data_IF_941540485006
#
_entry.id   IF_941540485006
#
_cell.length_a   1.000
_cell.length_b   1.000
_cell.length_c   1.000
_cell.angle_alpha   90.00
_cell.angle_beta   90.00
_cell.angle_gamma   90.00
#
_symmetry.space_group_name_H-M   'P 1'
#
loop_
_entity.id
_entity.type
_entity.pdbx_description
1 polymer ?
#
# COMPACT_ATOMS: atom_id res chain seq x y z
N UNK A 1 9.96 -26.19 -3.45
CA UNK A 1 10.19 -25.96 -1.82
C UNK A 1 10.79 -24.92 -1.79
N UNK A 2 10.23 -23.66 -1.38
CA UNK A 2 10.44 -22.85 -0.90
C UNK A 2 10.68 -23.01 0.60
N UNK A 3 12.08 -23.04 1.42
CA UNK A 3 12.40 -23.29 2.90
C UNK A 3 11.06 -22.48 3.82
N UNK A 4 10.34 -23.40 4.26
CA UNK A 4 9.47 -22.91 5.46
C UNK A 4 10.35 -21.89 6.51
N UNK A 5 11.46 -22.51 6.81
CA UNK A 5 12.52 -21.35 7.58
C UNK A 5 12.77 -20.01 7.24
N UNK A 6 12.60 -20.12 5.71
CA UNK A 6 12.82 -18.71 4.86
C UNK A 6 11.68 -17.72 5.18
N UNK A 7 10.40 -18.34 5.27
CA UNK A 7 9.28 -17.78 5.37
C UNK A 7 9.28 -17.14 6.45
N UNK A 8 9.49 -17.73 7.77
CA UNK A 8 9.18 -17.75 9.03
C UNK A 8 10.26 -16.44 9.99
N UNK A 9 12.06 -16.90 8.91
CA UNK A 9 12.58 -15.43 8.98
C UNK A 9 12.64 -14.56 8.80
N UNK A 10 11.90 -14.07 7.29
CA UNK A 10 11.19 -12.91 7.26
C UNK A 10 10.10 -12.30 7.96
N UNK A 11 9.68 -12.79 8.56
CA UNK A 11 8.63 -12.69 9.48
C UNK A 11 9.08 -11.84 10.71
N UNK A 12 9.78 -12.44 11.09
CA UNK A 12 10.58 -11.93 12.30
C UNK A 12 11.21 -10.72 12.31
N UNK A 13 11.29 -10.49 11.46
CA UNK A 13 12.45 -8.98 10.33
C UNK A 13 11.22 -7.75 10.88
N UNK A 14 9.65 -7.82 11.03
CA UNK A 14 8.61 -6.99 11.36
C UNK A 14 8.60 -6.87 12.61
N UNK A 15 8.89 -6.10 13.39
CA UNK A 15 8.45 -5.80 14.58
C UNK A 15 7.24 -5.80 14.78
N UNK A 16 6.43 -6.20 16.66
CA UNK A 16 5.02 -6.28 16.75
C UNK A 16 5.15 -4.96 17.12
N UNK A 17 3.94 -3.69 17.15
CA UNK A 17 4.13 -2.66 17.18
C UNK A 17 1.98 -2.62 17.24
N UNK A 18 2.30 -1.48 18.12
CA UNK A 18 0.25 -0.73 18.44
C UNK A 18 0.00 0.89 18.42
N UNK A 19 -0.33 1.35 17.45
CA UNK A 19 -0.75 2.45 17.28
C UNK A 19 -1.74 2.92 18.11
N UNK A 20 -1.64 3.83 19.00
CA UNK A 20 -2.99 4.33 20.57
C UNK A 20 -2.50 5.69 19.76
N UNK A 21 -3.91 6.34 19.95
CA UNK A 21 -4.38 8.12 19.61
C UNK A 21 -4.77 8.11 20.89
N UNK A 22 -4.59 9.69 20.99
CA UNK A 22 -5.23 10.41 22.14
C UNK A 22 -6.70 10.06 23.22
N UNK A 23 -7.44 9.56 22.15
CA UNK A 23 -8.94 8.92 22.41
C UNK A 23 -9.17 7.63 22.35
N UNK A 24 -7.67 7.31 22.84
CA UNK A 24 -7.54 5.72 22.69
C UNK A 24 -8.12 4.81 22.25
N UNK A 25 -8.77 5.58 20.62
CA UNK A 25 -8.10 4.09 19.82
C UNK A 25 -6.97 4.05 19.05
N UNK A 26 -6.98 2.59 18.46
CA UNK A 26 -5.84 1.81 18.37
C UNK A 26 -5.71 1.21 16.54
N UNK A 27 -4.31 0.97 16.62
CA UNK A 27 -4.25 0.23 15.16
C UNK A 27 -3.28 -0.91 15.40
N UNK A 28 -3.21 -1.90 15.40
CA UNK A 28 -2.29 -2.98 15.08
C UNK A 28 -1.25 -2.57 13.98
N UNK A 29 -0.58 -3.10 14.03
CA UNK A 29 0.73 -2.89 13.01
C UNK A 29 1.79 -3.75 12.91
N UNK A 30 2.78 -4.28 11.90
CA UNK A 30 4.12 -4.98 11.96
C UNK A 30 5.05 -3.66 11.53
N UNK A 31 6.38 -3.45 11.83
CA UNK A 31 7.14 -2.32 11.42
C UNK A 31 8.43 -3.09 10.70
N UNK A 32 8.25 -3.03 9.91
CA UNK A 32 10.05 -3.53 9.32
C UNK A 32 10.87 -2.10 9.81
N UNK A 33 11.90 -2.65 10.55
CA UNK A 33 13.76 -1.52 10.53
C UNK A 33 14.23 -2.28 9.89
N UNK A 34 14.84 -1.80 8.58
CA UNK A 34 15.92 -1.98 8.32
C UNK A 34 17.31 -1.52 8.99
N UNK A 35 18.63 -2.20 9.57
CA UNK A 35 19.80 -1.78 10.10
C UNK A 35 19.80 -0.10 9.64
N UNK A 36 19.36 0.51 10.21
CA UNK A 36 19.79 2.10 9.89
C UNK A 36 20.83 3.12 10.52
N UNK A 37 21.44 3.84 10.06
CA UNK A 37 22.03 5.04 10.68
C UNK A 37 21.22 6.09 11.01
N UNK A 38 21.68 6.67 12.09
CA UNK A 38 20.32 7.66 12.64
C UNK A 38 20.79 8.96 11.86
N UNK A 39 21.78 9.03 10.99
CA UNK A 39 22.34 10.44 10.48
C UNK A 39 21.73 10.11 9.03
N UNK A 40 21.10 9.03 8.73
CA UNK A 40 20.42 9.16 7.00
C UNK A 40 19.12 8.89 7.57
N UNK A 41 18.56 9.16 6.02
CA UNK A 41 17.14 9.56 6.16
C UNK A 41 16.31 8.25 4.79
N UNK A 42 15.72 7.33 5.23
CA UNK A 42 14.85 6.48 4.45
C UNK A 42 13.79 6.58 4.20
N UNK A 43 13.18 5.82 2.73
CA UNK A 43 12.03 5.72 2.53
C UNK A 43 11.13 5.15 3.45
N UNK A 44 9.78 6.00 3.55
CA UNK A 44 8.92 5.21 4.01
C UNK A 44 7.83 4.71 3.04
N UNK A 45 7.87 3.02 3.11
CA UNK A 45 6.31 2.21 2.16
C UNK A 45 5.52 2.01 3.56
N UNK A 46 4.15 1.86 3.44
CA UNK A 46 3.01 2.20 3.93
C UNK A 46 2.55 0.78 2.64
N UNK A 47 2.09 -0.61 3.52
CA UNK A 47 1.42 -1.64 2.66
C UNK A 47 0.23 -1.87 3.37
N UNK A 48 -1.04 -1.62 2.46
CA UNK A 48 -1.88 -2.24 2.68
C UNK A 48 -2.39 -3.53 2.82
N UNK A 49 -3.12 -4.80 3.49
CA UNK A 49 -3.28 -6.31 3.41
C UNK A 49 -4.89 -6.34 2.92
N UNK A 50 -5.22 -7.15 1.82
CA UNK A 50 -6.60 -7.43 1.49
C UNK A 50 -7.73 -8.40 2.72
N UNK A 51 -8.92 -8.00 2.33
CA UNK A 51 -9.71 -8.30 3.08
C UNK A 51 -9.73 -9.78 3.77
N UNK A 52 -8.90 -10.39 3.65
CA UNK A 52 -8.40 -11.72 3.62
C UNK A 52 -7.75 -11.90 5.21
N UNK A 53 -6.81 -10.80 5.50
CA UNK A 53 -6.01 -10.58 6.00
C UNK A 53 -6.07 -9.44 7.58
N UNK A 54 -7.83 -8.93 7.58
CA UNK A 54 -8.21 -8.65 8.38
C UNK A 54 -8.09 -9.36 9.71
N UNK A 55 -8.07 -8.94 10.90
CA UNK A 55 -7.99 -9.39 12.13
C UNK A 55 -7.31 -8.43 13.62
N UNK A 56 -6.95 -9.11 14.49
CA UNK A 56 -6.25 -8.55 15.67
C UNK A 56 -5.18 -9.10 16.19
N UNK A 57 -4.58 -10.02 15.29
CA UNK A 57 -3.39 -11.27 15.65
C UNK A 57 -2.25 -10.35 15.43
N UNK A 58 -2.26 -9.07 14.52
CA UNK A 58 -1.14 -8.91 14.25
C UNK A 58 -0.05 -9.39 13.51
N UNK A 59 -0.33 -10.41 12.18
CA UNK A 59 -0.07 -11.45 12.01
C UNK A 59 -0.11 -11.85 10.24
N UNK A 60 -1.43 -12.12 9.82
CA UNK A 60 -2.27 -12.35 9.05
C UNK A 60 -1.72 -10.99 7.98
N UNK A 61 -2.08 -9.75 8.35
CA UNK A 61 -1.47 -8.98 7.17
C UNK A 61 -0.34 -9.30 6.47
N UNK A 62 1.00 -10.01 7.10
CA UNK A 62 2.55 -10.13 6.45
C UNK A 62 2.22 -11.36 5.32
N UNK A 63 0.89 -11.84 5.33
CA UNK A 63 0.65 -13.07 4.26
C UNK A 63 0.91 -13.15 3.03
N UNK A 64 1.04 -11.74 2.44
CA UNK A 64 0.81 -11.71 1.03
C UNK A 64 1.59 -10.00 0.59
N UNK A 65 2.61 -10.24 -0.72
CA UNK A 65 3.38 -9.21 -0.68
C UNK A 65 4.35 -8.01 0.19
N UNK A 66 4.28 -8.18 1.48
CA UNK A 66 4.67 -7.50 1.96
C UNK A 66 6.20 -7.88 2.05
N UNK A 67 6.01 -9.32 2.38
CA UNK A 67 7.55 -9.68 2.58
C UNK A 67 8.76 -9.59 1.46
N UNK A 68 7.87 -9.09 0.50
CA UNK A 68 9.26 -8.84 -0.95
C UNK A 68 10.17 -7.69 -0.72
N UNK A 69 9.64 -6.80 0.22
CA UNK A 69 10.10 -6.05 0.70
C UNK A 69 11.77 -6.25 1.88
N UNK A 70 11.52 -7.22 2.18
CA UNK A 70 12.47 -7.81 2.59
C UNK A 70 13.84 -8.72 2.24
N UNK A 71 13.30 -8.49 0.78
CA UNK A 71 14.37 -9.79 0.12
C UNK A 71 15.68 -9.05 0.44
N UNK A 72 16.71 -9.64 0.53
CA UNK A 72 18.37 -9.28 0.68
C UNK A 72 18.99 -7.96 -0.32
N UNK A 73 18.84 -7.96 -1.71
CA UNK A 73 18.72 -7.25 -2.70
C UNK A 73 18.05 -5.74 -2.77
N UNK A 74 16.65 -5.99 -1.79
CA UNK A 74 15.98 -4.77 -1.68
C UNK A 74 16.55 -4.30 -0.53
N UNK A 75 16.63 -5.09 0.35
CA UNK A 75 17.22 -4.54 1.58
C UNK A 75 18.27 -3.81 1.53
N UNK A 76 19.42 -4.25 0.78
CA UNK A 76 20.76 -3.80 0.53
C UNK A 76 20.70 -2.93 -0.05
N UNK A 77 19.92 -2.35 -0.86
CA UNK A 77 19.99 -1.50 -2.45
C UNK A 77 18.87 -0.28 -1.81
N UNK A 78 17.92 -0.59 -1.81
CA UNK A 78 16.63 0.11 -1.01
C UNK A 78 16.16 0.23 0.25
N UNK A 79 17.77 0.13 1.75
CA UNK A 79 16.64 -0.22 2.84
C UNK A 79 15.63 1.06 2.85
N UNK A 80 14.91 0.66 3.84
CA UNK A 80 13.36 1.20 4.11
C UNK A 80 12.60 0.91 5.05
N UNK A 81 12.08 1.86 5.72
CA UNK A 81 11.02 1.75 6.99
C UNK A 81 9.78 1.62 6.35
N UNK A 82 9.23 -0.02 6.31
CA UNK A 82 7.52 -0.59 5.97
C UNK A 82 6.71 -0.79 7.43
N UNK A 83 5.59 -0.05 6.92
CA UNK A 83 4.69 -0.17 7.87
C UNK A 83 3.49 -0.99 7.36
N UNK A 84 3.05 -2.26 7.91
CA UNK A 84 2.35 -3.30 7.45
C UNK A 84 1.14 -2.84 8.71
N UNK A 85 -0.18 -2.03 8.34
CA UNK A 85 -1.10 -2.20 9.68
C UNK A 85 -1.92 -3.25 8.97
N UNK A 86 -2.44 -3.51 10.54
CA UNK A 86 -4.12 -4.55 10.49
C UNK A 86 -5.02 -4.28 10.82
N UNK A 87 -6.16 -4.44 9.13
CA UNK A 87 -7.25 -3.50 9.51
C UNK A 87 -8.21 -4.92 10.55
N UNK A 88 -9.39 -4.13 11.36
CA UNK A 88 -9.56 -4.84 12.46
C UNK A 88 -11.38 -5.41 11.26
N UNK A 89 -11.45 -7.00 12.35
CA UNK A 89 -12.66 -7.67 11.62
C UNK A 89 -13.72 -6.52 11.37
N UNK A 90 -14.31 -6.94 10.27
CA UNK A 90 -15.95 -6.20 9.87
C UNK A 90 -15.57 -4.37 9.04
N UNK A 91 -13.96 -4.18 9.33
CA UNK A 91 -14.18 -2.71 8.74
C UNK A 91 -13.23 -3.07 7.43
N UNK A 92 -12.82 -1.53 6.77
CA UNK A 92 -12.05 -1.69 5.37
C UNK A 92 -11.12 -0.47 5.21
N UNK A 93 -10.23 -0.54 4.52
CA UNK A 93 -9.35 0.68 4.01
C UNK A 93 -9.86 1.48 3.73
N UNK A 94 -10.79 0.96 2.75
CA UNK A 94 -11.13 2.78 1.99
C UNK A 94 -12.81 3.01 2.25
N UNK A 95 -13.49 4.25 1.96
CA UNK A 95 -14.85 4.47 1.49
C UNK A 95 -15.27 4.91 0.77
N UNK A 96 -15.97 4.34 0.26
CA UNK A 96 -16.71 4.17 -0.81
C UNK A 96 -17.93 3.64 -1.21
N UNK A 97 -18.78 4.45 -2.27
CA UNK A 97 -20.05 4.01 -2.19
C UNK A 97 -20.01 2.58 -3.23
N UNK A 98 -20.48 1.61 -2.51
CA UNK A 98 -20.94 0.75 -3.38
C UNK A 98 -21.69 0.50 -5.02
N UNK A 99 -22.53 1.27 -5.16
CA UNK A 99 -23.14 1.69 -6.32
C UNK A 99 -22.21 2.19 -7.73
N UNK A 100 -21.37 3.09 -7.19
CA UNK A 100 -20.61 3.92 -8.07
C UNK A 100 -19.07 4.06 -7.86
N UNK A 101 -18.82 3.51 -6.80
CA UNK A 101 -17.58 3.87 -6.04
C UNK A 101 -17.13 5.16 -5.88
N UNK A 102 -18.41 5.98 -5.87
CA UNK A 102 -17.59 7.21 -5.36
C UNK A 102 -17.43 7.68 -4.06
N UNK A 103 -15.66 8.25 -3.78
CA UNK A 103 -15.45 8.51 -2.41
C UNK A 103 -16.43 9.42 -1.25
N UNK A 104 -16.38 8.36 -0.91
CA UNK A 104 -17.51 8.89 0.27
C UNK A 104 -16.67 9.81 1.37
N UNK A 105 -17.40 10.73 1.77
CA UNK A 105 -16.45 12.47 2.41
C UNK A 105 -15.53 12.31 3.84
N UNK A 106 -15.87 10.91 4.61
CA UNK A 106 -15.10 10.69 6.04
C UNK A 106 -14.54 9.28 5.36
N UNK A 107 -12.84 9.45 6.23
CA UNK A 107 -12.02 8.13 6.26
C UNK A 107 -13.01 7.14 7.04
N UNK A 108 -12.68 5.83 6.46
CA UNK A 108 -12.21 4.94 7.65
C UNK A 108 -11.90 4.93 9.04
N UNK A 109 -12.24 4.74 9.67
CA UNK A 109 -11.36 4.85 11.31
C UNK A 109 -10.04 4.05 11.08
N UNK A 110 -9.78 3.10 10.37
CA UNK A 110 -8.73 2.28 10.17
C UNK A 110 -7.71 3.09 9.47
N UNK A 111 -8.51 3.92 8.23
CA UNK A 111 -7.86 5.05 7.61
C UNK A 111 -6.96 5.92 8.04
N UNK A 112 -8.06 6.28 8.98
CA UNK A 112 -7.70 7.58 10.00
C UNK A 112 -6.27 7.38 11.04
N UNK A 113 -6.66 5.89 11.52
CA UNK A 113 -5.63 6.22 12.15
C UNK A 113 -4.40 5.22 11.58
N UNK A 114 -4.23 4.97 10.24
CA UNK A 114 -3.23 4.79 9.58
C UNK A 114 -2.30 5.87 9.14
N UNK A 115 -3.12 7.11 8.99
CA UNK A 115 -2.57 8.41 8.60
C UNK A 115 -1.86 9.28 9.95
N UNK A 116 -2.80 9.10 10.78
CA UNK A 116 -1.49 9.46 12.51
C UNK A 116 -0.59 8.78 12.12
N UNK A 117 -0.54 7.79 12.46
CA UNK A 117 0.45 6.56 12.56
C UNK A 117 2.09 7.08 11.50
N UNK A 118 1.56 7.19 10.46
CA UNK A 118 2.38 7.73 9.57
C UNK A 118 3.26 8.85 9.47
N UNK A 119 1.53 10.04 9.97
CA UNK A 119 2.45 11.51 10.45
C UNK A 119 3.36 11.67 11.68
N UNK A 120 3.24 10.10 12.59
CA UNK A 120 3.66 10.12 13.76
C UNK A 120 4.90 9.48 13.43
N UNK A 121 5.43 8.50 12.36
CA UNK A 121 6.58 7.86 12.04
C UNK A 121 7.30 8.97 11.06
N UNK A 122 6.60 9.83 10.31
CA UNK A 122 7.34 10.75 10.12
C UNK A 122 8.13 11.85 10.99
N UNK A 123 7.32 12.00 11.75
CA UNK A 123 7.80 13.07 13.00
C UNK A 123 9.15 12.64 14.02
N UNK A 124 9.20 11.24 13.90
CA UNK A 124 9.96 10.30 14.82
C UNK A 124 11.14 10.00 14.91
N UNK A 125 11.02 8.99 13.20
CA UNK A 125 11.73 8.52 12.49
C UNK A 125 12.66 9.02 11.60
N UNK A 126 13.89 8.27 11.48
CA UNK A 126 14.24 9.07 10.42
C UNK A 126 14.22 8.68 8.69
N UNK A 127 12.45 9.39 8.37
CA UNK A 127 12.25 9.32 7.17
C UNK A 127 12.51 10.62 6.03
N UNK A 128 12.52 9.78 4.86
CA UNK A 128 12.88 10.67 4.12
C UNK A 128 11.14 11.13 3.71
N UNK A 129 10.32 12.26 4.22
CA UNK A 129 9.60 13.08 3.72
C UNK A 129 8.91 13.21 2.03
N UNK A 130 10.44 13.26 1.49
CA UNK A 130 9.77 13.78 -0.07
C UNK A 130 9.97 11.89 -0.58
N UNK A 131 10.13 10.41 0.21
CA UNK A 131 10.07 9.24 -0.37
C UNK A 131 9.14 8.40 0.68
N UNK A 132 7.64 8.92 0.45
CA UNK A 132 6.81 8.33 1.34
C UNK A 132 5.74 7.52 0.66
N UNK A 133 5.85 6.34 0.06
CA UNK A 133 5.26 5.45 -0.68
C UNK A 133 3.78 4.43 -0.16
N UNK A 134 2.67 4.31 -0.67
CA UNK A 134 1.70 3.55 -0.34
C UNK A 134 1.12 2.59 -1.18
N UNK A 135 1.27 1.25 -1.34
CA UNK A 135 0.89 0.41 -1.98
C UNK A 135 0.00 -0.79 -1.36
N UNK A 136 -0.99 -1.97 -2.10
CA UNK A 136 -1.52 -2.20 -1.10
C UNK A 136 -2.37 -3.12 -2.45
N UNK A 137 -3.46 -4.23 -1.84
CA UNK A 137 -3.83 -5.55 -2.39
C UNK A 137 -5.35 -5.46 -2.51
N UNK A 138 -5.76 -5.77 -3.39
CA UNK A 138 -7.50 -5.76 -3.27
C UNK A 138 -8.26 -4.59 -1.97
N UNK A 139 -8.79 -4.97 -0.88
CA UNK A 139 -9.10 -4.29 -0.34
C UNK A 139 -8.26 -2.94 0.12
N UNK A 140 -6.86 -3.31 0.29
CA UNK A 140 -5.65 -2.61 0.22
C UNK A 140 -5.28 -1.78 -1.08
N UNK A 141 -5.48 -2.12 -2.18
CA UNK A 141 -5.78 -1.43 -3.18
C UNK A 141 -6.54 -0.28 -3.33
N UNK A 142 -7.67 -0.46 -2.93
CA UNK A 142 -8.61 0.09 -2.42
C UNK A 142 -8.62 1.32 -1.33
N UNK A 143 -7.98 0.75 -0.78
CA UNK A 143 -7.51 1.50 0.16
C UNK A 143 -6.19 2.50 -0.03
N UNK A 144 -5.42 2.32 -0.76
CA UNK A 144 -4.58 2.93 -1.78
C UNK A 144 -4.74 4.48 -2.54
N UNK A 145 -6.22 3.95 -3.08
CA UNK A 145 -6.78 4.59 -4.01
C UNK A 145 -7.26 6.25 -3.03
N UNK A 146 -7.96 5.49 -1.87
CA UNK A 146 -8.58 6.33 -0.56
C UNK A 146 -7.59 7.23 0.13
N UNK A 147 -6.61 6.42 0.43
CA UNK A 147 -5.48 7.28 0.93
C UNK A 147 -4.70 8.64 0.06
N UNK A 148 -4.71 8.12 -1.33
CA UNK A 148 -4.17 9.55 -1.88
C UNK A 148 -4.98 10.37 -2.44
N UNK A 149 -6.36 10.05 -2.79
CA UNK A 149 -7.26 11.07 -3.08
C UNK A 149 -7.85 11.84 -2.04
N UNK A 150 -7.44 11.56 -0.32
CA UNK A 150 -7.38 12.33 0.47
C UNK A 150 -6.44 13.36 1.12
N UNK A 151 -5.09 11.97 0.85
CA UNK A 151 -3.75 13.21 1.09
C UNK A 151 -3.02 12.96 0.17
N UNK A 152 -3.09 13.78 -0.59
CA UNK A 152 -2.14 13.90 -2.45
C UNK A 152 -0.72 14.01 -1.99
N UNK A 153 -1.17 15.09 -0.94
CA UNK A 153 0.36 15.70 -0.73
C UNK A 153 1.26 14.72 -0.01
N UNK A 154 0.70 14.14 0.92
CA UNK A 154 1.73 12.71 2.01
C UNK A 154 2.22 11.78 0.46
N UNK A 155 2.08 11.39 -0.40
CA UNK A 155 2.37 10.21 -1.35
C UNK A 155 3.58 11.20 -2.28
N UNK A 156 4.64 10.35 -2.37
CA UNK A 156 5.10 10.39 -3.66
C UNK A 156 5.31 9.53 -4.60
N UNK A 157 4.64 8.66 -4.41
CA UNK A 157 4.07 7.66 -5.56
C UNK A 157 3.58 6.44 -4.42
N UNK A 158 2.25 5.77 -5.90
CA UNK A 158 1.18 4.74 -5.22
C UNK A 158 1.27 3.35 -6.19
N UNK A 159 1.18 2.30 -5.47
CA UNK A 159 1.02 1.10 -6.11
C UNK A 159 -0.15 0.25 -5.95
N UNK A 160 -1.37 0.77 -6.17
CA UNK A 160 -2.66 0.39 -6.06
C UNK A 160 -2.59 -1.34 -7.00
N UNK A 161 -3.05 -2.63 -6.12
CA UNK A 161 -3.29 -4.01 -6.97
C UNK A 161 -3.95 -4.61 -7.23
N UNK A 162 -4.77 -5.10 -7.75
CA UNK A 162 -6.17 -5.15 -7.92
C UNK A 162 -7.33 -4.64 -7.42
N UNK A 163 -7.23 -3.10 -7.52
CA UNK A 163 -8.22 -2.05 -6.40
C UNK A 163 -9.20 -1.67 -7.48
N UNK A 164 -9.52 -0.27 -7.18
CA UNK A 164 -10.17 0.70 -7.88
C UNK A 164 -10.49 1.80 -7.05
N UNK A 165 -11.30 2.80 -7.53
CA UNK A 165 -11.06 4.39 -6.92
C UNK A 165 -12.32 5.09 -7.88
N UNK A 166 -12.68 6.71 -6.99
CA UNK A 166 -13.38 7.59 -7.84
C UNK A 166 -12.81 7.91 -8.82
N UNK A 167 -12.98 7.69 -9.75
CA UNK A 167 -12.74 8.35 -11.52
C UNK A 167 -12.77 9.91 -11.31
N UNK A 168 -14.14 10.44 -10.46
CA UNK A 168 -13.78 11.92 -10.32
C UNK A 168 -12.72 12.93 -9.61
N UNK A 169 -11.63 11.98 -8.88
CA UNK A 169 -10.48 12.61 -7.93
C UNK A 169 -9.32 12.44 -8.85
N UNK A 170 -9.15 11.78 -9.99
CA UNK A 170 -8.28 11.80 -11.00
C UNK A 170 -7.30 13.29 -11.31
N UNK A 171 -8.07 14.18 -11.34
CA UNK A 171 -7.53 15.63 -11.35
C UNK A 171 -6.84 15.56 -9.79
N UNK A 172 -7.24 15.18 -8.85
CA UNK A 172 -6.22 15.60 -7.51
C UNK A 172 -5.27 14.63 -7.01
N UNK A 173 -5.34 13.57 -8.07
CA UNK A 173 -4.12 12.20 -8.10
C UNK A 173 -3.12 12.32 -8.97
N UNK A 174 -3.62 13.15 -10.19
CA UNK A 174 -2.29 13.24 -11.36
C UNK A 174 -1.58 13.93 -11.60
N UNK A 175 -1.08 14.12 -10.02
CA UNK A 175 0.38 14.55 -9.91
C UNK A 175 1.23 13.70 -9.01
N UNK A 176 0.64 12.62 -8.73
CA UNK A 176 1.13 11.73 -7.75
C UNK A 176 1.90 10.62 -9.18
N UNK A 177 3.10 9.95 -8.88
CA UNK A 177 3.29 9.11 -9.78
C UNK A 177 2.33 7.48 -9.23
N UNK A 178 1.72 6.49 -10.38
CA UNK A 178 0.96 5.71 -9.43
C UNK A 178 1.41 4.69 -10.96
N UNK A 179 1.59 3.71 -10.57
CA UNK A 179 1.56 2.03 -11.73
C UNK A 179 0.12 1.61 -10.93
N UNK A 180 -0.80 0.70 -11.53
CA UNK A 180 -1.90 0.12 -10.85
C UNK A 180 -0.95 -1.30 -11.97
N UNK A 181 -1.35 -2.54 -11.08
CA UNK A 181 -1.38 -3.87 -11.33
C UNK A 181 -2.51 -4.26 -11.30
N UNK A 182 -3.35 -5.49 -12.19
CA UNK A 182 -4.33 -5.97 -12.31
C UNK A 182 -4.44 -7.53 -13.31
N UNK A 183 -4.96 -8.53 -12.63
CA UNK A 183 -5.12 -10.00 -13.20
C UNK A 183 -6.56 -9.33 -14.51
N UNK A 184 -6.48 -10.14 -15.92
CA UNK A 184 -7.23 -9.81 -16.95
C UNK A 184 -8.47 -10.48 -16.50
N UNK A 185 -8.40 -11.36 -15.80
CA UNK A 185 -9.64 -13.11 -15.37
C UNK A 185 -10.11 -12.39 -13.94
N UNK A 186 -9.95 -11.47 -13.31
CA UNK A 186 -10.24 -10.92 -12.00
C UNK A 186 -12.09 -11.14 -12.06
N UNK A 187 -12.03 -11.83 -11.18
CA UNK A 187 -13.95 -12.28 -11.25
C UNK A 187 -14.06 -11.74 -9.58
N UNK A 188 -13.20 -11.26 -8.95
CA UNK A 188 -13.74 -10.92 -7.21
C UNK A 188 -13.94 -9.25 -7.39
N UNK A 189 -12.50 -8.55 -8.03
CA UNK A 189 -12.96 -7.04 -8.26
C UNK A 189 -12.40 -6.96 -10.17
N UNK A 190 -13.29 -6.35 -10.94
CA UNK A 190 -13.28 -6.59 -12.35
C UNK A 190 -12.19 -5.49 -12.32
N UNK A 191 -10.96 -6.29 -13.41
CA UNK A 191 -9.88 -4.83 -14.29
C UNK A 191 -10.59 -4.08 -14.70
N UNK A 192 -11.72 -3.53 -15.00
CA UNK A 192 -12.45 -2.37 -15.47
C UNK A 192 -12.07 -1.14 -14.35
N UNK A 193 -12.02 -1.37 -12.91
CA UNK A 193 -12.17 -0.62 -12.27
C UNK A 193 -10.60 -0.01 -12.26
N UNK A 194 -9.45 -0.97 -12.54
CA UNK A 194 -8.42 -0.31 -12.82
C UNK A 194 -8.23 0.60 -14.07
N UNK A 195 -8.62 -0.19 -14.75
CA UNK A 195 -8.98 0.63 -16.07
C UNK A 195 -9.55 2.08 -16.40
N UNK A 196 -10.53 2.29 -15.78
CA UNK A 196 -11.07 3.40 -15.36
C UNK A 196 -10.18 4.36 -14.79
N UNK A 197 -9.69 4.22 -13.64
CA UNK A 197 -9.08 4.98 -13.28
C UNK A 197 -7.66 5.69 -14.12
N UNK A 198 -7.34 4.21 -14.70
CA UNK A 198 -6.09 4.34 -15.57
C UNK A 198 -6.59 5.62 -16.79
N UNK A 199 -8.06 5.41 -17.34
CA UNK A 199 -8.26 6.25 -17.83
C UNK A 199 -8.43 8.15 -17.72
N UNK A 200 -9.12 7.75 -16.24
CA UNK A 200 -9.12 8.86 -15.91
C UNK A 200 -8.01 10.03 -15.68
N UNK A 201 -6.83 9.45 -14.98
CA UNK A 201 -5.55 10.07 -14.96
C UNK A 201 -4.92 10.19 -16.52
N UNK A 202 -5.21 9.78 -17.08
CA UNK A 202 -4.32 9.75 -18.89
C UNK A 202 -5.28 11.01 -18.92
N UNK A 203 -6.68 11.14 -18.79
CA UNK A 203 -7.37 12.56 -19.28
C UNK A 203 -6.91 13.59 -18.33
N UNK A 204 -6.55 13.49 -17.26
CA UNK A 204 -6.29 14.53 -16.12
C UNK A 204 -4.45 15.01 -17.09
N UNK A 205 -3.96 14.16 -18.02
CA UNK A 205 -2.52 14.76 -17.96
C UNK A 205 -1.72 13.62 -17.60
N UNK A 206 -2.10 13.18 -16.83
CA UNK A 206 -0.45 12.15 -15.79
C UNK A 206 -0.57 10.80 -17.10
N UNK A 207 0.80 10.32 -16.50
CA UNK A 207 0.99 9.44 -17.06
C UNK A 207 1.67 7.99 -16.40
N UNK A 208 0.55 6.86 -16.00
CA UNK A 208 0.27 6.50 -15.40
C UNK A 208 0.91 5.07 -15.70
N UNK A 209 1.58 4.23 -14.88
CA UNK A 209 2.17 2.75 -14.96
C UNK A 209 0.50 2.04 -14.96
N UNK A 210 0.13 0.89 -16.05
CA UNK A 210 -0.52 0.06 -16.02
C UNK A 210 -0.41 -1.24 -16.56
N UNK A 211 -0.03 -2.56 -15.83
CA UNK A 211 0.35 -4.13 -16.17
C UNK A 211 -0.84 -4.91 -16.00
N UNK A 212 -1.87 -5.08 -17.05
CA UNK A 212 -2.40 -6.23 -16.96
C UNK A 212 -1.96 -7.93 -17.31
N UNK A 213 -2.10 -8.50 -16.02
CA UNK A 213 -1.64 -9.96 -16.41
C UNK A 213 -2.61 -11.00 -17.25
N UNK A 214 -2.40 -11.34 -18.19
CA UNK A 214 -3.12 -12.11 -19.11
C UNK A 214 -3.58 -13.44 -18.25
N UNK A 215 -4.70 -13.96 -18.70
CA UNK A 215 -5.24 -15.58 -17.71
C UNK A 215 -4.77 -15.30 -16.26
N UNK A 216 -4.52 -14.16 -15.95
CA UNK A 216 -4.59 -14.17 -14.00
C UNK A 216 -6.06 -13.92 -13.85
N UNK A 217 -6.46 -14.48 -12.60
CA UNK A 217 -7.53 -13.74 -11.85
C UNK A 217 -7.05 -12.87 -10.89
N UNK A 218 -7.39 -12.77 -9.42
CA UNK A 218 -7.77 -12.01 -8.05
C UNK A 218 -6.44 -12.17 -7.48
N UNK A 219 -5.46 -13.08 -7.84
CA UNK A 219 -4.61 -12.81 -6.83
C UNK A 219 -2.73 -12.40 -7.94
N UNK A 220 -3.23 -11.52 -8.74
CA UNK A 220 -2.41 -10.77 -9.38
C UNK A 220 -1.18 -10.07 -8.60
N UNK A 221 -1.35 -9.51 -7.21
CA UNK A 221 -0.35 -9.00 -6.35
C UNK A 221 0.76 -9.82 -5.96
N UNK A 222 0.77 -11.33 -6.36
CA UNK A 222 1.89 -12.62 -6.56
C UNK A 222 2.93 -12.28 -7.39
N UNK A 223 2.26 -11.72 -8.77
CA UNK A 223 2.98 -11.54 -9.98
C UNK A 223 3.60 -10.00 -9.36
N UNK A 224 2.34 -8.76 -9.18
CA UNK A 224 2.97 -7.50 -9.07
C UNK A 224 4.39 -7.59 -7.83
N UNK A 225 4.20 -8.43 -6.72
CA UNK A 225 5.19 -7.85 -5.77
C UNK A 225 6.65 -8.55 -5.90
N UNK A 226 6.51 -9.68 -6.77
CA UNK A 226 7.85 -10.41 -6.91
C UNK A 226 8.28 -9.49 -8.25
N UNK A 227 7.74 -8.32 -9.18
CA UNK A 227 8.47 -8.07 -9.87
C UNK A 227 9.35 -6.62 -9.90
N UNK A 228 10.51 -6.88 -10.04
CA UNK A 228 11.67 -5.94 -9.69
C UNK A 228 11.64 -4.44 -10.36
N UNK A 229 11.16 -4.74 -11.75
CA UNK A 229 11.16 -3.44 -12.12
C UNK A 229 9.45 -2.14 -11.30
N UNK A 230 8.92 -3.02 -11.09
CA UNK A 230 7.52 -2.04 -9.93
C UNK A 230 8.84 -1.86 -8.63
N UNK A 231 9.57 -2.54 -8.26
CA UNK A 231 10.50 -2.13 -6.82
C UNK A 231 11.30 -0.89 -7.21
N UNK A 232 12.10 -1.17 -8.93
CA UNK A 232 12.56 -0.26 -9.15
C UNK A 232 12.41 1.28 -9.47
N UNK A 233 10.92 1.35 -9.86
CA UNK A 233 10.33 1.83 -10.05
C UNK A 233 9.94 3.12 -8.96
N UNK A 234 9.56 2.12 -7.80
CA UNK A 234 8.68 2.90 -6.92
C UNK A 234 9.81 3.63 -6.05
N UNK A 235 10.89 2.60 -5.75
CA UNK A 235 11.84 3.31 -5.03
C UNK A 235 12.89 4.99 -5.65
N UNK A 236 12.49 5.23 -6.62
CA UNK A 236 13.22 5.90 -8.03
C UNK A 236 12.39 7.56 -7.24
N UNK A 237 11.05 7.40 -7.26
CA UNK A 237 9.90 8.18 -7.12
C UNK A 237 10.24 9.31 -6.28
N UNK A 238 10.10 10.36 -6.32
CA UNK A 238 10.13 11.61 -5.05
C UNK A 238 9.51 12.76 -5.40
N UNK A 239 8.92 13.60 -4.42
CA UNK A 239 8.67 14.75 -4.62
C UNK A 239 9.24 15.59 -5.04
#
# INVERSE_FOLDING_TARGET
>A
LGNIDTLTSQSSLFTFQKYINEKGDSLNYRQLLSDYDNNSKYPLVIFLHGAGERGNDNEAQLKWGVKNFTSDNIMKIHPSIVLAPQCPKNMSWGNFSEDDMSLLPSPTKPMQLLIELVKKTINTMPVDVNRVYITGLSMGGIGTFDAISRYPDLFAAAVPVCGGGDVTKANIIAKIPIWVFHGVRDTTLSAKLSQNMINALIKEGAEPGFTLYPEVGHFSWIAAYSDPMMMEWLYRQHK
#
